data_IF_424567548383
#
_entry.id   IF_424567548383
#
_cell.length_a   1.000
_cell.length_b   1.000
_cell.length_c   1.000
_cell.angle_alpha   90.00
_cell.angle_beta   90.00
_cell.angle_gamma   90.00
#
_symmetry.space_group_name_H-M   'P 1'
#
loop_
_entity.id
_entity.type
_entity.pdbx_description
1 polymer ?
#
# COMPACT_ATOMS: atom_id res chain seq x y z
N UNK A 1 6.02 -13.90 -14.47
CA UNK A 1 6.96 -13.36 -14.71
C UNK A 1 7.46 -12.38 -13.50
N UNK A 2 8.48 -11.42 -14.02
CA UNK A 2 9.45 -11.57 -12.84
C UNK A 2 9.04 -9.78 -11.96
N UNK A 3 8.83 -9.87 -11.03
CA UNK A 3 8.51 -8.46 -9.72
C UNK A 3 9.01 -7.22 -10.30
N UNK A 4 9.79 -7.54 -10.58
CA UNK A 4 11.26 -6.57 -10.68
C UNK A 4 10.23 -5.55 -12.19
N UNK A 5 9.93 -6.23 -13.33
CA UNK A 5 9.34 -5.23 -14.79
C UNK A 5 8.04 -5.19 -14.40
N UNK A 6 7.48 -5.68 -13.32
CA UNK A 6 6.01 -4.74 -12.90
C UNK A 6 6.10 -3.54 -12.40
N UNK A 7 7.20 -3.74 -11.77
CA UNK A 7 7.75 -2.24 -10.71
C UNK A 7 7.35 -0.61 -11.89
N UNK A 8 6.36 0.06 -11.19
CA UNK A 8 5.95 1.52 -11.88
C UNK A 8 6.45 2.64 -11.15
N UNK A 9 6.33 3.76 -11.29
CA UNK A 9 6.35 5.00 -10.61
C UNK A 9 5.34 5.21 -10.15
N UNK A 10 5.42 5.23 -8.30
CA UNK A 10 4.55 5.42 -7.66
C UNK A 10 3.15 6.60 -7.70
N UNK A 11 1.90 6.49 -8.06
CA UNK A 11 0.82 7.51 -8.14
C UNK A 11 0.37 7.68 -7.33
N UNK A 12 -0.46 8.85 -6.82
CA UNK A 12 -1.72 9.24 -6.19
C UNK A 12 -2.92 9.75 -6.38
N UNK A 13 -3.69 9.46 -6.14
CA UNK A 13 -5.42 9.89 -6.55
C UNK A 13 -5.55 11.32 -6.18
N UNK A 14 -5.73 11.89 -7.12
CA UNK A 14 -5.54 13.57 -6.68
C UNK A 14 -7.20 13.55 -6.13
N UNK A 15 -7.36 14.30 -5.33
CA UNK A 15 -8.63 14.30 -4.76
C UNK A 15 -9.89 15.11 -5.31
N UNK A 16 -9.32 16.19 -6.16
CA UNK A 16 -10.23 16.92 -6.90
C UNK A 16 -10.77 16.81 -7.99
N UNK A 17 -9.68 15.73 -8.66
CA UNK A 17 -9.91 15.78 -10.11
C UNK A 17 -9.82 13.84 -10.29
N UNK A 18 -9.71 13.09 -9.24
CA UNK A 18 -9.77 11.83 -9.61
C UNK A 18 -8.38 11.30 -10.30
N UNK A 19 -7.78 12.17 -11.17
CA UNK A 19 -6.60 11.40 -11.76
C UNK A 19 -5.61 10.94 -10.75
N UNK A 20 -4.87 9.77 -11.36
CA UNK A 20 -3.69 9.46 -11.03
C UNK A 20 -2.05 10.47 -11.20
N UNK A 21 -1.55 10.96 -10.65
CA UNK A 21 -0.61 11.80 -10.47
C UNK A 21 0.67 11.19 -9.45
N UNK A 22 1.89 11.92 -9.88
CA UNK A 22 3.02 11.50 -9.30
C UNK A 22 2.89 13.12 -8.24
N UNK A 23 3.85 12.33 -6.82
CA UNK A 23 4.05 13.25 -6.05
C UNK A 23 5.14 13.48 -5.30
N UNK A 24 5.91 14.72 -5.35
CA UNK A 24 7.21 14.52 -4.50
C UNK A 24 7.01 14.15 -3.39
N UNK A 25 5.92 13.96 -2.34
CA UNK A 25 6.20 13.32 -1.05
C UNK A 25 5.67 11.91 -1.24
N UNK A 26 5.34 11.05 -1.87
CA UNK A 26 6.05 9.84 -2.36
C UNK A 26 6.58 9.92 -3.60
N UNK A 27 8.15 9.18 -3.01
CA UNK A 27 9.24 8.61 -4.35
C UNK A 27 9.38 7.28 -3.88
N UNK A 28 8.58 6.28 -4.98
CA UNK A 28 9.09 4.85 -4.59
C UNK A 28 8.41 4.16 -6.19
N UNK A 29 8.49 2.77 -6.19
CA UNK A 29 8.70 2.64 -7.26
C UNK A 29 7.52 1.24 -6.98
N UNK A 30 6.23 1.09 -7.53
CA UNK A 30 5.51 0.18 -6.48
C UNK A 30 4.50 -1.06 -7.76
N UNK A 31 3.80 -1.79 -7.32
CA UNK A 31 3.48 -3.42 -8.00
C UNK A 31 2.42 -2.87 -7.22
N UNK A 32 1.43 -4.28 -8.02
CA UNK A 32 0.45 -4.74 -7.14
C UNK A 32 0.43 -6.46 -7.37
N UNK A 33 0.31 -7.23 -6.76
CA UNK A 33 0.60 -8.65 -6.69
C UNK A 33 -1.20 -9.59 -6.72
N UNK A 34 -1.70 -9.95 -7.66
CA UNK A 34 -3.24 -10.51 -7.41
C UNK A 34 -3.48 -11.90 -6.95
N UNK A 35 -3.69 -12.41 -5.90
CA UNK A 35 -3.94 -13.83 -5.72
C UNK A 35 -3.39 -14.93 -6.80
N UNK A 36 -4.16 -14.64 -8.03
CA UNK A 36 -3.90 -15.84 -8.98
C UNK A 36 -2.46 -15.55 -9.22
N UNK A 37 -1.69 -14.99 -8.94
CA UNK A 37 -0.50 -14.57 -9.54
C UNK A 37 0.38 -15.43 -9.07
N UNK A 38 0.68 -16.24 -7.73
CA UNK A 38 1.50 -17.13 -7.25
C UNK A 38 0.32 -17.81 -6.10
N UNK A 39 0.66 -19.05 -6.06
CA UNK A 39 -0.12 -19.99 -4.45
C UNK A 39 0.72 -19.41 -3.03
N UNK A 40 1.79 -18.60 -2.81
CA UNK A 40 2.50 -18.23 -2.06
C UNK A 40 1.20 -16.68 -1.41
N UNK A 41 0.81 -16.32 -2.22
CA UNK A 41 0.08 -14.75 -2.00
C UNK A 41 -1.21 -14.79 -1.32
N UNK A 42 -1.33 -16.62 -2.03
CA UNK A 42 -2.49 -16.88 -0.83
C UNK A 42 -2.62 -17.12 0.51
N UNK A 43 -1.28 -18.36 0.35
CA UNK A 43 -0.82 -18.06 1.86
C UNK A 43 -0.79 -17.15 3.00
N UNK A 44 0.14 -15.88 2.31
CA UNK A 44 0.17 -14.91 2.80
C UNK A 44 -1.15 -14.34 3.35
N UNK A 45 -2.26 -14.51 2.64
CA UNK A 45 -3.22 -13.23 2.83
C UNK A 45 -4.03 -14.21 3.85
N UNK A 46 -4.11 -15.78 3.70
CA UNK A 46 -4.72 -16.70 4.68
C UNK A 46 -3.94 -16.33 5.88
N UNK A 47 -2.81 -16.46 5.93
CA UNK A 47 -1.92 -16.06 7.59
C UNK A 47 -2.17 -14.69 7.74
N UNK A 48 -2.55 -13.52 7.41
CA UNK A 48 -2.66 -11.91 7.89
C UNK A 48 -4.39 -12.36 8.13
N UNK A 49 -5.21 -13.07 7.56
CA UNK A 49 -6.86 -13.51 8.16
C UNK A 49 -6.69 -14.13 9.48
N UNK A 50 -5.55 -15.14 9.77
CA UNK A 50 -5.67 -15.76 11.27
C UNK A 50 -5.08 -14.90 12.11
N UNK A 51 -4.55 -14.59 11.57
CA UNK A 51 -3.51 -13.48 12.57
C UNK A 51 -4.24 -12.48 13.28
N UNK A 52 -5.12 -11.60 12.09
CA UNK A 52 -5.64 -10.77 12.59
C UNK A 52 -7.38 -10.65 12.79
N UNK A 53 -8.21 -11.92 12.24
CA UNK A 53 -9.61 -12.28 12.63
C UNK A 53 -10.58 -11.41 11.67
N UNK A 54 -9.83 -10.32 10.72
CA UNK A 54 -10.56 -10.14 9.50
C UNK A 54 -10.61 -10.95 8.52
N UNK A 55 -11.44 -10.49 7.58
CA UNK A 55 -11.39 -11.57 6.45
C UNK A 55 -11.22 -10.48 5.39
N UNK A 56 -10.68 -11.53 4.19
CA UNK A 56 -9.92 -11.14 3.29
C UNK A 56 -10.60 -10.64 1.97
N UNK A 57 -12.11 -10.69 2.22
CA UNK A 57 -12.69 -10.58 0.83
C UNK A 57 -13.16 -9.26 0.10
N UNK A 58 -12.79 -8.59 1.06
CA UNK A 58 -12.64 -7.16 0.38
C UNK A 58 -11.36 -5.86 0.67
N UNK A 59 -10.30 -6.59 0.96
CA UNK A 59 -8.96 -6.73 0.81
C UNK A 59 -8.63 -6.03 -0.44
N UNK A 60 -7.52 -5.42 -0.58
CA UNK A 60 -6.89 -4.74 -1.59
C UNK A 60 -5.62 -5.61 -2.20
N UNK A 61 -5.51 -5.90 -3.04
CA UNK A 61 -4.49 -6.54 -3.78
C UNK A 61 -3.12 -6.27 -3.20
N UNK A 62 -1.92 -7.35 -2.84
CA UNK A 62 -0.74 -6.87 -2.20
C UNK A 62 0.07 -5.74 -3.19
N UNK A 63 0.11 -4.91 -2.71
CA UNK A 63 0.74 -3.89 -2.75
C UNK A 63 2.67 -3.74 -2.38
N UNK A 64 3.29 -3.74 -3.61
CA UNK A 64 5.07 -4.02 -3.48
C UNK A 64 5.06 -2.54 -3.60
N UNK A 65 5.93 -2.33 -2.73
CA UNK A 65 6.62 -0.73 -2.64
C UNK A 65 8.49 -0.87 -2.56
N UNK A 66 8.90 -0.54 -3.52
CA UNK A 66 10.08 -0.71 -3.38
C UNK A 66 10.60 1.17 -3.64
N UNK A 67 11.93 0.92 -2.15
CA UNK A 67 12.39 2.21 -2.17
C UNK A 67 13.65 2.37 -2.33
N UNK A 68 14.28 2.98 -3.58
CA UNK A 68 15.29 3.15 -3.55
C UNK A 68 16.03 4.37 -2.96
N UNK A 69 17.43 4.48 -3.24
CA UNK A 69 18.19 5.84 -2.90
C UNK A 69 17.65 6.80 -2.83
N UNK A 70 17.53 8.01 -1.76
CA UNK A 70 16.22 8.87 -1.49
C UNK A 70 14.73 8.31 -1.66
N UNK A 71 14.78 7.39 -1.69
CA UNK A 71 13.11 7.14 -1.48
C UNK A 71 12.14 7.51 -0.43
N UNK A 72 11.18 7.69 0.09
CA UNK A 72 10.57 8.19 0.67
C UNK A 72 8.63 8.33 0.91
N UNK A 73 8.01 8.07 1.58
CA UNK A 73 6.60 8.47 1.67
C UNK A 73 6.85 9.43 3.43
N UNK A 74 6.37 10.79 3.11
CA UNK A 74 5.79 11.37 4.31
C UNK A 74 4.89 10.96 5.13
N UNK A 75 4.94 11.08 6.75
CA UNK A 75 3.26 10.88 6.96
C UNK A 75 2.23 11.00 7.04
N UNK A 76 1.33 9.85 6.68
CA UNK A 76 -0.19 9.90 6.32
C UNK A 76 -1.16 8.57 6.87
N UNK A 77 -2.48 9.17 6.11
CA UNK A 77 -3.20 8.31 7.08
C UNK A 77 -3.95 6.84 5.41
N UNK A 78 -3.75 6.26 6.03
CA UNK A 78 -3.84 5.13 4.46
C UNK A 78 -5.78 4.85 4.58
N UNK A 79 -6.51 5.13 5.44
CA UNK A 79 -7.60 5.59 5.58
C UNK A 79 -8.37 7.03 5.43
N UNK A 80 -9.55 7.11 3.91
CA UNK A 80 -9.73 8.28 3.72
C UNK A 80 -10.59 9.16 4.81
N UNK A 81 -10.85 10.13 4.50
CA UNK A 81 -11.10 11.29 5.30
C UNK A 81 -12.77 11.49 5.27
N UNK A 82 -13.40 11.80 6.57
CA UNK A 82 -14.97 12.29 6.48
C UNK A 82 -15.20 13.31 5.62
N UNK A 83 -13.90 13.94 5.14
CA UNK A 83 -13.81 15.33 4.30
C UNK A 83 -13.47 14.94 3.22
N UNK A 84 -13.05 13.75 2.79
CA UNK A 84 -12.98 13.55 1.14
C UNK A 84 -14.07 12.78 0.48
N UNK A 85 -14.85 13.42 0.28
CA UNK A 85 -16.23 12.98 -0.87
C UNK A 85 -15.17 11.95 -1.64
N UNK A 86 -15.93 10.73 -1.41
CA UNK A 86 -15.41 9.81 -2.79
C UNK A 86 -14.64 8.70 -2.74
N UNK A 87 -12.91 8.70 -2.05
CA UNK A 87 -12.31 7.99 -1.58
C UNK A 87 -12.67 6.40 -1.69
N UNK A 88 -13.47 5.89 -1.45
CA UNK A 88 -14.03 4.40 -1.49
C UNK A 88 -15.09 3.90 -2.70
N UNK A 89 -15.83 4.88 -2.51
CA UNK A 89 -17.04 4.97 -3.45
C UNK A 89 -17.11 3.98 -4.71
N UNK A 90 -16.07 4.63 -5.24
CA UNK A 90 -15.23 3.16 -6.51
C UNK A 90 -14.83 1.88 -6.73
N UNK A 91 -14.76 1.66 -4.68
CA UNK A 91 -14.15 0.57 -4.78
C UNK A 91 -15.38 -0.75 -4.24
N UNK A 92 -16.56 0.44 -3.51
CA UNK A 92 -17.83 -0.49 -2.93
C UNK A 92 -17.59 -0.76 -1.78
N UNK A 93 -16.45 -1.13 -1.21
CA UNK A 93 -16.22 -1.80 0.10
C UNK A 93 -16.04 -1.11 1.19
N UNK A 94 -16.02 0.16 1.12
CA UNK A 94 -15.67 0.90 1.99
C UNK A 94 -14.06 1.29 2.42
N UNK A 95 -14.18 2.01 3.61
CA UNK A 95 -12.94 2.57 4.02
C UNK A 95 -11.90 1.52 4.69
N UNK A 96 -10.63 1.53 4.84
CA UNK A 96 -9.79 0.47 4.78
C UNK A 96 -9.75 0.48 6.46
N UNK A 97 -9.99 -0.60 7.55
CA UNK A 97 -9.48 -0.27 8.88
C UNK A 97 -8.76 -1.01 9.39
N UNK A 98 -7.91 -1.76 8.68
CA UNK A 98 -6.55 -2.08 9.07
C UNK A 98 -5.34 -2.31 8.56
N UNK A 99 -4.16 -1.92 8.51
CA UNK A 99 -3.56 -1.72 7.36
C UNK A 99 -1.98 -3.00 8.01
N UNK A 100 -1.37 -3.56 6.94
CA UNK A 100 -0.46 -5.13 7.36
C UNK A 100 0.76 -4.28 6.46
N UNK A 101 1.75 -4.19 6.96
CA UNK A 101 2.93 -3.88 6.73
C UNK A 101 4.05 -4.78 6.60
N UNK A 102 4.28 -5.75 5.57
CA UNK A 102 5.46 -6.65 5.54
C UNK A 102 6.86 -5.94 4.71
N UNK A 103 8.20 -5.81 6.03
CA UNK A 103 9.58 -5.73 5.10
C UNK A 103 10.18 -7.19 4.72
N UNK A 104 10.40 -6.48 3.32
CA UNK A 104 10.83 -7.78 2.66
C UNK A 104 12.37 -7.06 2.39
N UNK A 105 13.75 -7.76 2.59
CA UNK A 105 14.91 -7.44 2.43
C UNK A 105 15.42 -6.06 3.43
N UNK A 106 16.88 -6.52 3.75
CA UNK A 106 17.47 -5.63 4.15
C UNK A 106 18.22 -4.24 3.82
N UNK A 107 17.89 -3.25 4.58
CA UNK A 107 18.39 -2.26 4.15
C UNK A 107 19.97 -1.81 4.52
N UNK A 108 20.70 -1.40 3.18
CA UNK A 108 21.91 -1.78 3.99
C UNK A 108 22.19 0.34 4.41
N UNK A 109 21.87 0.74 4.09
CA UNK A 109 21.62 2.34 4.38
C UNK A 109 19.75 2.69 4.62
N UNK A 110 19.65 3.32 5.92
CA UNK A 110 18.64 3.86 6.71
C UNK A 110 17.34 4.46 6.06
N UNK A 111 16.16 4.08 5.79
CA UNK A 111 15.16 4.92 5.61
C UNK A 111 14.57 4.97 7.36
N UNK A 112 14.87 6.11 7.57
CA UNK A 112 14.55 6.35 9.25
C UNK A 112 12.42 6.38 8.86
N UNK A 113 11.79 5.25 9.55
CA UNK A 113 10.22 6.19 9.55
C UNK A 113 9.74 6.37 10.60
N UNK A 114 9.78 7.96 10.25
CA UNK A 114 9.44 8.21 11.16
C UNK A 114 7.86 8.86 12.01
N UNK A 115 7.58 7.83 13.19
CA UNK A 115 6.14 7.60 13.69
C UNK A 115 6.24 8.46 14.58
N UNK A 116 5.27 9.36 14.66
CA UNK A 116 4.81 10.28 15.51
C UNK A 116 3.38 9.95 16.41
N UNK A 117 3.40 8.81 17.04
CA UNK A 117 2.51 8.66 17.95
C UNK A 117 2.01 9.01 19.21
N UNK A 118 1.95 10.69 19.68
CA UNK A 118 2.07 10.63 21.44
C UNK A 118 0.61 10.25 21.94
N UNK A 119 0.80 9.52 22.84
CA UNK A 119 -0.23 9.05 23.33
C UNK A 119 -0.71 10.37 24.08
#
# INVERSE_FOLDING_TARGET
>A
MSLASQLRRATISNPITGVLETAPYRISKSAWLTGYEDPMIDTINQRIEDLTGLEMDTAEELQVANYGVGGQYEPHFDFGRKDEPDAFKELGTGNRIATWLFYVSALSLTTCEDLPCRL
#
